data_IF_564078617434
#
_entry.id   IF_564078617434
#
_cell.length_a   1.000
_cell.length_b   1.000
_cell.length_c   1.000
_cell.angle_alpha   90.00
_cell.angle_beta   90.00
_cell.angle_gamma   90.00
#
_symmetry.space_group_name_H-M   'P 1'
#
loop_
_entity.id
_entity.type
_entity.pdbx_description
1 polymer ?
#
# COMPACT_ATOMS: atom_id res chain seq x y z
N UNK A 1 3.39 18.43 -5.39
CA UNK A 1 4.64 18.07 -4.97
C UNK A 1 4.82 16.59 -4.63
N UNK A 2 5.82 15.98 -4.91
CA UNK A 2 6.42 14.68 -5.21
C UNK A 2 7.06 14.01 -3.76
N UNK A 3 6.69 13.73 -2.61
CA UNK A 3 6.96 13.60 -1.32
C UNK A 3 8.40 12.97 -1.76
N UNK A 4 8.55 11.78 -1.68
CA UNK A 4 9.49 11.03 -2.23
C UNK A 4 10.81 11.40 -2.75
N UNK A 5 10.20 11.97 -3.65
CA UNK A 5 11.39 13.07 -4.76
C UNK A 5 12.23 14.10 -3.74
N UNK A 6 11.12 14.64 -2.27
CA UNK A 6 11.59 15.91 -1.94
C UNK A 6 12.68 15.12 -0.87
N UNK A 7 12.58 13.94 -0.14
CA UNK A 7 12.99 13.61 0.72
C UNK A 7 14.79 13.14 0.13
N UNK A 8 14.58 13.03 -1.27
CA UNK A 8 16.22 12.91 -1.54
C UNK A 8 16.64 14.00 -2.17
N UNK A 9 16.12 14.83 -2.50
CA UNK A 9 16.52 16.29 -2.87
C UNK A 9 17.10 17.06 -1.75
N UNK A 10 16.78 16.74 -0.41
CA UNK A 10 17.02 17.04 1.21
C UNK A 10 17.90 16.44 1.22
N UNK A 11 18.73 15.54 1.06
CA UNK A 11 19.18 14.41 1.49
C UNK A 11 18.56 13.59 2.54
N UNK A 12 17.65 13.73 2.85
CA UNK A 12 16.72 12.87 3.59
C UNK A 12 16.59 11.60 3.38
N UNK A 13 16.60 10.44 2.19
CA UNK A 13 16.59 9.48 1.81
C UNK A 13 18.10 8.89 0.92
N UNK A 14 18.71 8.38 1.46
CA UNK A 14 19.53 7.69 0.45
C UNK A 14 19.75 5.89 -0.38
N UNK A 15 18.59 6.05 0.50
CA UNK A 15 17.90 4.34 -0.69
C UNK A 15 19.09 3.02 -0.12
N UNK A 16 19.55 3.20 1.29
CA UNK A 16 20.39 1.98 1.80
C UNK A 16 19.43 1.33 2.38
N UNK A 17 19.61 -0.22 3.15
CA UNK A 17 18.86 -0.97 3.88
C UNK A 17 18.00 -0.48 4.89
N UNK A 18 18.39 0.54 5.96
CA UNK A 18 17.65 1.54 6.85
C UNK A 18 16.41 2.42 6.26
N UNK A 19 17.16 3.40 5.20
CA UNK A 19 15.74 4.12 4.96
C UNK A 19 15.37 3.56 3.93
N UNK A 20 15.64 2.14 3.07
CA UNK A 20 14.22 1.77 2.67
C UNK A 20 13.18 1.07 3.97
N UNK A 21 13.97 0.49 5.15
CA UNK A 21 13.13 -0.31 5.97
C UNK A 21 11.69 0.84 6.49
N UNK A 22 12.72 1.91 6.99
CA UNK A 22 12.05 2.99 7.48
C UNK A 22 10.78 3.53 6.89
N UNK A 23 11.09 3.71 4.93
CA UNK A 23 10.00 4.17 4.68
C UNK A 23 8.98 2.88 4.26
N UNK A 24 9.43 1.66 4.64
CA UNK A 24 8.07 0.90 4.40
C UNK A 24 7.54 0.74 6.26
N UNK A 25 8.13 0.94 7.09
CA UNK A 25 7.65 1.14 8.75
C UNK A 25 6.73 2.02 8.33
N UNK A 26 6.80 3.23 7.86
CA UNK A 26 6.14 4.64 7.95
C UNK A 26 5.00 5.18 7.23
N UNK A 27 5.00 4.63 5.64
CA UNK A 27 4.10 4.43 4.76
C UNK A 27 3.69 3.35 3.89
N UNK A 28 3.68 2.50 4.83
CA UNK A 28 3.00 1.26 4.31
C UNK A 28 1.44 0.91 4.13
N UNK A 29 1.55 1.46 5.55
CA UNK A 29 -0.24 1.42 6.26
C UNK A 29 -0.47 2.06 5.39
N UNK A 30 -0.42 3.33 5.00
CA UNK A 30 -1.09 4.66 4.55
C UNK A 30 -1.08 4.11 3.05
N UNK A 31 -0.41 3.45 2.43
CA UNK A 31 0.09 3.42 0.52
C UNK A 31 -1.54 2.20 0.86
N UNK A 32 -1.68 1.28 1.71
CA UNK A 32 -2.12 -0.16 1.76
C UNK A 32 -3.73 0.39 1.62
N UNK A 33 -4.33 2.11 2.25
CA UNK A 33 -5.59 2.26 2.91
C UNK A 33 -5.76 3.35 1.34
N UNK A 34 -4.76 3.69 0.93
CA UNK A 34 -5.24 4.54 -0.45
C UNK A 34 -5.03 3.83 -1.24
N UNK A 35 -4.87 2.71 -1.63
CA UNK A 35 -5.24 1.52 -2.69
C UNK A 35 -6.02 1.01 -2.45
N UNK A 36 -6.72 0.45 -1.33
CA UNK A 36 -8.08 0.35 -0.77
C UNK A 36 -8.89 0.51 -0.95
N UNK A 37 -9.01 2.12 -0.73
CA UNK A 37 -9.98 3.21 -1.54
C UNK A 37 -10.07 3.34 -2.79
N UNK A 38 -8.68 3.52 -3.57
CA UNK A 38 -9.13 3.34 -4.91
C UNK A 38 -9.68 2.31 -5.23
N UNK A 39 -9.35 1.08 -5.29
CA UNK A 39 -9.83 -0.32 -5.61
C UNK A 39 -11.68 -0.59 -5.21
N UNK A 40 -11.98 0.20 -3.73
CA UNK A 40 -13.09 0.12 -3.21
C UNK A 40 -14.02 1.17 -4.31
N UNK A 41 -13.22 2.40 -4.39
CA UNK A 41 -13.96 3.23 -5.36
C UNK A 41 -13.87 3.32 -6.80
N UNK A 42 -13.00 2.46 -7.67
CA UNK A 42 -13.01 1.90 -8.55
C UNK A 42 -14.21 0.71 -9.10
N UNK A 43 -14.12 0.02 -8.16
CA UNK A 43 -14.86 -1.32 -8.02
C UNK A 43 -16.73 -0.84 -8.01
N UNK A 44 -17.00 -0.40 -7.22
CA UNK A 44 -18.06 0.62 -6.63
C UNK A 44 -18.86 1.12 -7.82
N UNK A 45 -17.88 2.38 -8.25
CA UNK A 45 -18.93 3.53 -8.90
C UNK A 45 -19.89 2.76 -9.85
N UNK A 46 -20.39 3.82 -10.52
CA UNK A 46 -21.63 3.30 -11.39
C UNK A 46 -20.94 4.38 -13.05
N UNK A 47 -20.36 3.76 -13.87
CA UNK A 47 -20.18 3.74 -15.26
C UNK A 47 -21.28 4.11 -16.01
N UNK A 48 -21.55 5.69 -16.53
CA UNK A 48 -23.05 6.02 -17.04
C UNK A 48 -22.68 5.53 -18.43
N UNK A 49 -24.03 5.01 -19.35
CA UNK A 49 -24.67 5.22 -20.55
C UNK A 49 -24.05 6.46 -20.82
N UNK A 50 -23.36 6.28 -21.89
CA UNK A 50 -22.90 7.69 -23.38
C UNK A 50 -23.51 7.08 -24.59
N UNK A 51 -24.62 7.95 -25.16
CA UNK A 51 -24.78 8.39 -26.75
C UNK A 51 -23.84 7.75 -27.53
N UNK A 52 -23.98 6.57 -28.22
CA UNK A 52 -23.21 6.58 -29.58
C UNK A 52 -22.05 5.66 -28.68
N UNK A 53 -21.71 5.31 -27.87
CA UNK A 53 -20.19 4.28 -27.43
C UNK A 53 -20.32 3.16 -26.76
N UNK A 54 -19.40 2.31 -27.44
CA UNK A 54 -19.66 1.03 -27.05
C UNK A 54 -19.67 0.56 -26.11
N UNK A 55 -18.61 1.43 -25.03
CA UNK A 55 -18.56 1.54 -24.05
C UNK A 55 -19.45 1.17 -22.99
N UNK A 56 -18.71 -0.13 -22.18
CA UNK A 56 -19.77 -1.12 -21.12
C UNK A 56 -20.65 0.44 -19.94
N UNK A 57 -21.35 -0.51 -19.27
CA UNK A 57 -21.97 0.48 -18.84
C UNK A 57 -22.63 -0.29 -17.42
N UNK A 58 -22.60 0.06 -16.30
CA UNK A 58 -22.52 -0.26 -14.62
C UNK A 58 -21.69 -0.36 -13.75
N UNK A 59 -21.73 -1.40 -12.72
CA UNK A 59 -20.50 -1.04 -11.73
C UNK A 59 -19.45 -1.94 -12.17
N UNK A 60 -18.56 -1.92 -12.06
CA UNK A 60 -17.12 -2.79 -12.86
C UNK A 60 -16.73 -4.14 -11.86
N UNK A 61 -17.47 -4.16 -10.68
CA UNK A 61 -17.35 -5.14 -9.59
C UNK A 61 -18.48 -5.98 -10.56
N UNK A 62 -20.01 -5.45 -10.57
CA UNK A 62 -20.76 -6.87 -11.22
C UNK A 62 -20.56 -7.03 -12.73
N UNK A 63 -19.95 -6.24 -13.61
CA UNK A 63 -19.23 -6.12 -14.85
C UNK A 63 -18.14 -7.41 -14.72
N UNK A 64 -17.90 -7.40 -13.96
CA UNK A 64 -16.80 -7.86 -13.95
C UNK A 64 -17.06 -9.93 -13.15
N UNK A 65 -18.07 -9.78 -12.03
CA UNK A 65 -18.43 -11.05 -11.30
C UNK A 65 -19.91 -11.49 -12.04
N UNK A 66 -20.40 -11.14 -13.03
CA UNK A 66 -21.89 -11.48 -13.61
C UNK A 66 -21.96 -10.97 -15.40
N UNK A 67 -20.85 -11.04 -15.98
CA UNK A 67 -20.61 -10.50 -17.15
C UNK A 67 -21.95 -10.56 -18.13
N UNK A 68 -22.34 -11.90 -18.09
CA UNK A 68 -23.65 -12.27 -18.83
C UNK A 68 -25.05 -11.06 -18.84
N UNK A 69 -25.07 -10.13 -17.74
CA UNK A 69 -26.18 -9.85 -17.18
C UNK A 69 -25.84 -8.46 -17.93
N UNK A 70 -24.88 -8.11 -18.51
CA UNK A 70 -24.57 -7.03 -19.55
C UNK A 70 -24.15 -7.25 -20.67
N UNK A 71 -24.48 -8.45 -21.36
CA UNK A 71 -24.37 -8.73 -22.63
C UNK A 71 -22.78 -9.37 -23.42
N UNK A 72 -21.57 -9.75 -22.20
CA UNK A 72 -20.51 -10.25 -21.97
C UNK A 72 -20.59 -11.45 -21.40
N UNK A 73 -18.91 -12.12 -21.85
CA UNK A 73 -19.34 -13.29 -21.86
C UNK A 73 -17.32 -13.19 -20.60
N UNK A 74 -17.83 -14.49 -19.78
CA UNK A 74 -16.74 -14.17 -18.74
C UNK A 74 -15.48 -15.11 -19.44
N UNK A 75 -14.22 -14.76 -19.11
CA UNK A 75 -12.78 -14.74 -19.57
C UNK A 75 -11.36 -15.10 -18.33
N UNK A 76 -12.48 -15.12 -17.30
CA UNK A 76 -11.56 -15.66 -16.47
C UNK A 76 -10.78 -17.07 -16.57
N UNK A 77 -9.68 -16.58 -16.24
CA UNK A 77 -8.97 -17.87 -15.98
C UNK A 77 -8.68 -18.52 -14.57
N UNK A 78 -9.39 -20.38 -14.44
CA UNK A 78 -9.44 -20.60 -12.97
C UNK A 78 -8.49 -20.78 -12.77
N UNK A 79 -7.97 -20.19 -11.32
CA UNK A 79 -6.93 -20.52 -10.64
C UNK A 79 -7.20 -21.49 -9.54
N UNK A 80 -6.49 -22.65 -9.19
CA UNK A 80 -6.79 -24.10 -7.81
C UNK A 80 -6.58 -23.09 -7.14
N UNK A 81 -7.24 -23.54 -5.73
CA UNK A 81 -7.22 -23.33 -4.70
C UNK A 81 -5.95 -23.23 -3.86
N UNK A 82 -5.02 -23.70 -4.12
CA UNK A 82 -3.59 -24.38 -3.61
C UNK A 82 -2.79 -23.21 -4.43
N UNK A 83 -2.87 -23.19 -5.53
CA UNK A 83 -1.99 -21.95 -6.51
C UNK A 83 -1.99 -20.62 -5.74
N UNK A 84 -3.81 -20.28 -5.14
CA UNK A 84 -4.15 -19.04 -4.59
C UNK A 84 -3.37 -19.15 -3.24
N UNK A 85 -3.59 -20.52 -2.46
CA UNK A 85 -2.81 -20.61 -0.96
C UNK A 85 -1.41 -20.70 -0.79
N UNK A 86 -0.91 -20.90 -2.26
CA UNK A 86 0.76 -20.92 -2.56
C UNK A 86 1.17 -19.32 -2.67
N UNK A 87 0.28 -18.82 -3.11
CA UNK A 87 0.46 -17.04 -3.39
C UNK A 87 0.33 -16.91 -2.19
N UNK A 88 -0.91 -16.91 -1.42
CA UNK A 88 -1.27 -16.08 -0.49
C UNK A 88 -0.17 -16.09 0.80
N UNK A 89 0.03 -17.54 0.79
CA UNK A 89 1.35 -17.78 1.62
C UNK A 89 2.92 -16.96 1.35
N UNK A 90 3.18 -17.05 -0.03
CA UNK A 90 4.38 -15.83 0.04
C UNK A 90 4.18 -14.26 -0.09
N UNK A 91 2.83 -14.03 -0.31
CA UNK A 91 2.34 -12.55 0.47
C UNK A 91 1.85 -13.08 1.67
N UNK A 92 2.19 -13.63 2.50
CA UNK A 92 1.86 -13.89 3.93
C UNK A 92 3.67 -13.61 4.98
N UNK A 93 4.56 -14.29 4.44
CA UNK A 93 5.32 -14.23 4.51
C UNK A 93 6.23 -12.64 4.81
N UNK A 94 5.38 -11.49 4.25
CA UNK A 94 5.72 -10.18 4.35
C UNK A 94 4.89 -9.63 5.54
N UNK A 95 3.98 -10.40 6.68
CA UNK A 95 2.76 -9.58 7.42
C UNK A 95 2.41 -9.71 8.65
N UNK A 96 3.29 -9.68 9.45
CA UNK A 96 3.44 -9.32 11.03
C UNK A 96 4.22 -8.15 11.14
N UNK A 97 4.66 -7.23 10.12
CA UNK A 97 6.17 -6.46 10.36
C UNK A 97 5.57 -5.41 8.74
N UNK A 98 5.44 -4.45 8.45
CA UNK A 98 5.84 -3.59 7.67
C UNK A 98 6.71 -3.28 7.03
N UNK A 99 8.16 -3.91 7.40
CA UNK A 99 9.26 -3.76 6.72
C UNK A 99 10.26 -5.22 6.93
N UNK A 100 11.82 -4.39 7.77
CA UNK A 100 12.21 -5.94 8.44
C UNK A 100 12.57 -6.26 9.77
N UNK A 101 12.44 -7.15 10.13
CA UNK A 101 11.77 -7.63 11.82
C UNK A 101 12.53 -6.78 12.45
N UNK A 102 13.88 -6.93 12.37
CA UNK A 102 14.49 -6.17 13.39
C UNK A 102 14.40 -4.89 13.20
N UNK A 103 14.70 -4.25 12.31
CA UNK A 103 14.15 -2.97 12.45
C UNK A 103 13.02 -2.18 12.70
N UNK A 104 11.87 -3.47 12.28
CA UNK A 104 10.22 -2.88 12.98
C UNK A 104 10.28 -2.83 14.27
N UNK A 105 11.17 -4.01 15.34
CA UNK A 105 11.16 -4.41 16.62
C UNK A 105 11.65 -3.10 17.21
N UNK A 106 13.14 -2.40 16.50
CA UNK A 106 13.83 -1.38 16.95
C UNK A 106 12.93 0.08 16.81
N UNK A 107 11.88 0.34 15.90
CA UNK A 107 11.11 1.19 15.86
C UNK A 107 9.76 1.77 15.97
N UNK A 108 9.64 0.31 17.40
CA UNK A 108 8.58 0.29 18.04
C UNK A 108 9.04 0.15 19.10
N UNK A 109 9.99 -0.07 19.82
CA UNK A 109 11.05 0.45 21.13
C UNK A 109 11.32 1.91 20.91
N UNK A 110 11.46 2.67 19.79
CA UNK A 110 12.10 3.93 19.61
C UNK A 110 10.64 5.05 19.97
N UNK A 111 9.64 4.49 19.26
CA UNK A 111 8.63 5.30 19.51
C UNK A 111 8.07 4.65 20.83
N UNK A 112 7.75 3.80 21.31
CA UNK A 112 7.44 3.65 23.16
C UNK A 112 8.61 4.50 23.96
N UNK A 113 9.83 4.59 23.81
CA UNK A 113 10.44 5.58 24.71
C UNK A 113 10.57 6.86 24.48
N UNK A 114 10.08 7.40 22.60
CA UNK A 114 10.21 9.01 22.99
C UNK A 114 8.87 9.29 22.76
N UNK A 115 7.71 8.40 23.09
CA UNK A 115 6.06 8.52 23.04
C UNK A 115 5.75 9.01 21.15
N UNK A 116 5.75 8.18 20.49
CA UNK A 116 5.54 8.81 18.87
C UNK A 116 4.20 8.01 18.95
N UNK A 117 3.44 8.61 18.14
CA UNK A 117 2.24 7.77 17.41
C UNK A 117 2.46 7.46 16.22
N UNK A 118 1.54 6.45 15.99
CA UNK A 118 1.29 5.94 14.46
C UNK A 118 0.99 6.90 13.79
N UNK A 119 1.68 7.16 12.20
CA UNK A 119 1.54 8.23 11.43
C UNK A 119 -0.60 7.75 10.46
N UNK A 120 -1.17 9.03 10.62
CA UNK A 120 -2.64 8.80 10.43
C UNK A 120 -2.02 9.29 8.41
N UNK A 121 -0.95 10.18 8.33
CA UNK A 121 -1.30 10.56 6.88
C UNK A 121 0.32 10.75 6.63
N UNK A 122 0.33 11.66 5.32
CA UNK A 122 1.42 11.70 4.92
C UNK A 122 2.57 12.39 5.45
N UNK A 123 2.33 13.45 6.80
CA UNK A 123 2.81 14.44 6.75
C UNK A 123 3.71 13.88 8.59
N UNK A 124 2.57 13.46 8.80
CA UNK A 124 2.79 12.83 9.99
C UNK A 124 3.97 11.28 10.06
N UNK A 125 3.89 10.93 8.66
CA UNK A 125 4.43 10.18 8.20
C UNK A 125 6.02 10.34 7.83
N UNK A 126 6.20 10.93 7.24
CA UNK A 126 7.78 12.06 7.03
C UNK A 126 8.09 12.55 8.21
N UNK A 127 7.34 13.07 9.29
CA UNK A 127 8.25 13.73 10.54
C UNK A 127 8.24 12.10 11.09
N UNK A 128 7.94 11.26 11.67
CA UNK A 128 8.08 9.87 11.84
C UNK A 128 9.59 9.19 11.29
N UNK A 129 9.81 9.75 9.54
CA UNK A 129 10.50 8.72 8.61
C UNK A 129 11.57 9.60 9.28
N UNK A 130 11.81 11.15 9.39
CA UNK A 130 12.82 11.45 9.73
C UNK A 130 13.18 11.43 11.06
N UNK A 131 12.74 11.14 12.09
CA UNK A 131 13.25 11.41 13.37
C UNK A 131 13.42 9.95 13.67
N UNK A 132 13.42 8.48 13.15
CA UNK A 132 13.54 7.62 13.58
C UNK A 132 14.86 7.33 12.73
N UNK A 133 15.11 7.92 11.51
CA UNK A 133 16.35 7.85 10.54
C UNK A 133 17.29 8.62 11.64
N UNK A 134 16.88 9.63 12.23
CA UNK A 134 18.01 10.47 13.26
C UNK A 134 18.37 9.40 14.41
N UNK A 135 17.54 9.10 14.99
CA UNK A 135 17.91 8.22 16.20
C UNK A 135 18.73 6.80 16.11
N UNK A 136 18.17 6.10 14.79
CA UNK A 136 18.96 4.80 14.55
C UNK A 136 20.31 5.24 13.49
N UNK A 137 20.56 6.38 13.47
CA UNK A 137 21.46 6.67 12.48
C UNK A 137 22.96 6.76 13.85
N UNK A 138 22.38 7.64 14.72
CA UNK A 138 23.41 7.87 15.93
C UNK A 138 23.25 7.22 16.60
N UNK A 139 22.88 5.57 16.50
CA UNK A 139 23.14 4.49 17.22
C UNK A 139 24.45 3.42 16.43
N UNK A 140 24.33 3.88 14.97
CA UNK A 140 25.46 3.62 14.04
C UNK A 140 26.84 3.90 14.08
#
# INVERSE_FOLDING_TARGET
>A
MNLFQSLKEEDHFSGDFVDKSLVQFCFMELLQEELNTVAHIWNTHRIRAQRNTTAPQGRPLMMYTVPHLYGAEDHQCPCSMENIANCEEECRTRRNYSCDKTVFELCCLLMDEHRLDPPDNTEQATDLYITLRREIRDLL
#
